data_IF_666860591899
#
_entry.id   IF_666860591899
#
_cell.length_a   1.000
_cell.length_b   1.000
_cell.length_c   1.000
_cell.angle_alpha   90.00
_cell.angle_beta   90.00
_cell.angle_gamma   90.00
#
_symmetry.space_group_name_H-M   'P 1'
#
loop_
_entity.id
_entity.type
_entity.pdbx_description
1 polymer ?
#
# COMPACT_ATOMS: atom_id res chain seq x y z
N UNK A 1 -26.14 -7.91 -57.54
CA UNK A 1 -24.83 -7.56 -58.20
C UNK A 1 -24.23 -8.85 -57.06
N UNK A 2 -23.95 -9.93 -57.26
CA UNK A 2 -23.23 -10.63 -58.17
C UNK A 2 -21.97 -10.77 -57.68
N UNK A 3 -21.25 -12.43 -57.42
CA UNK A 3 -20.07 -12.90 -57.77
C UNK A 3 -18.55 -12.00 -57.22
N UNK A 4 -17.76 -13.19 -57.24
CA UNK A 4 -17.37 -14.16 -57.49
C UNK A 4 -16.09 -14.60 -56.31
N UNK A 5 -15.98 -15.88 -56.04
CA UNK A 5 -14.49 -16.59 -55.87
C UNK A 5 -14.14 -17.45 -56.70
N UNK A 6 -13.39 -18.23 -56.57
CA UNK A 6 -12.51 -19.16 -55.73
C UNK A 6 -10.99 -19.25 -56.53
N UNK A 7 -10.34 -20.44 -55.70
CA UNK A 7 -9.20 -21.31 -56.10
C UNK A 7 -7.90 -20.35 -56.35
N UNK A 8 -6.57 -21.64 -56.13
CA UNK A 8 -6.17 -22.60 -55.84
C UNK A 8 -4.72 -22.56 -56.06
N UNK A 9 -3.46 -23.53 -55.31
CA UNK A 9 -3.51 -24.42 -54.34
C UNK A 9 -2.01 -24.80 -54.19
N UNK A 10 -1.72 -25.97 -53.72
CA UNK A 10 -0.82 -26.67 -52.23
C UNK A 10 -0.14 -27.27 -53.66
N UNK A 11 1.14 -27.34 -53.39
CA UNK A 11 2.10 -28.56 -53.65
C UNK A 11 3.49 -29.45 -52.64
N UNK A 12 3.64 -30.03 -53.05
CA UNK A 12 4.20 -30.80 -51.63
C UNK A 12 5.29 -32.06 -52.56
N UNK A 13 6.15 -32.46 -51.31
CA UNK A 13 6.99 -33.33 -51.59
C UNK A 13 9.00 -33.01 -51.69
N UNK A 14 9.72 -33.96 -51.02
CA UNK A 14 9.77 -35.38 -50.71
C UNK A 14 11.09 -36.03 -49.91
N UNK A 15 11.40 -36.69 -49.38
CA UNK A 15 12.87 -36.90 -48.73
C UNK A 15 13.45 -37.73 -49.28
N UNK A 16 14.50 -37.73 -49.10
CA UNK A 16 15.65 -38.92 -49.38
C UNK A 16 16.63 -38.90 -48.70
N UNK A 17 17.52 -39.85 -48.09
CA UNK A 17 18.67 -40.14 -47.66
C UNK A 17 19.95 -40.29 -48.27
N UNK A 18 21.09 -40.39 -48.05
CA UNK A 18 21.78 -41.43 -47.99
C UNK A 18 23.44 -40.99 -47.19
N UNK A 19 24.12 -41.82 -46.61
CA UNK A 19 25.15 -42.18 -45.99
C UNK A 19 26.40 -42.32 -46.73
N UNK A 20 27.59 -41.83 -46.12
CA UNK A 20 28.82 -42.58 -46.57
C UNK A 20 30.03 -42.25 -46.79
N UNK A 21 30.60 -42.18 -45.47
CA UNK A 21 32.02 -42.50 -44.72
C UNK A 21 33.37 -42.15 -44.99
N UNK A 22 34.41 -41.52 -43.99
CA UNK A 22 35.54 -42.24 -43.70
C UNK A 22 36.14 -41.24 -45.09
N UNK A 23 37.43 -40.30 -44.75
CA UNK A 23 39.16 -40.95 -44.46
C UNK A 23 39.36 -39.86 -43.53
N UNK A 24 40.45 -39.60 -43.13
CA UNK A 24 41.69 -38.49 -42.42
C UNK A 24 42.97 -39.06 -43.47
N UNK A 25 43.49 -38.39 -43.39
CA UNK A 25 45.20 -37.71 -42.63
C UNK A 25 45.18 -36.25 -41.69
N UNK A 26 46.09 -36.77 -40.97
CA UNK A 26 47.15 -35.62 -39.80
C UNK A 26 47.63 -34.65 -41.18
N UNK A 27 47.71 -33.46 -40.34
CA UNK A 27 49.16 -32.21 -40.37
C UNK A 27 48.41 -31.48 -39.23
N UNK A 28 49.84 -30.90 -38.71
CA UNK A 28 49.48 -30.10 -37.41
C UNK A 28 49.57 -28.86 -37.78
N UNK A 29 48.80 -27.99 -37.34
CA UNK A 29 48.97 -26.03 -36.84
C UNK A 29 48.38 -26.00 -35.79
N UNK A 30 48.56 -25.04 -35.07
CA UNK A 30 48.05 -23.68 -34.29
C UNK A 30 46.93 -24.20 -33.61
N UNK A 31 46.70 -23.54 -32.17
CA UNK A 31 45.67 -23.87 -31.30
C UNK A 31 45.08 -21.88 -31.29
N UNK A 32 44.07 -21.65 -31.84
CA UNK A 32 43.52 -20.28 -31.41
C UNK A 32 41.85 -20.57 -31.79
N UNK A 33 41.30 -20.94 -30.78
CA UNK A 33 40.04 -20.54 -30.80
C UNK A 33 39.51 -19.61 -30.12
N UNK A 34 38.30 -18.59 -30.42
CA UNK A 34 37.80 -17.79 -30.00
C UNK A 34 37.16 -17.65 -28.68
N UNK A 35 37.28 -17.14 -27.88
CA UNK A 35 36.50 -16.93 -26.64
C UNK A 35 35.20 -16.96 -27.04
N UNK A 36 34.08 -18.25 -26.88
CA UNK A 36 32.60 -17.95 -26.33
C UNK A 36 32.32 -17.08 -24.88
N UNK A 37 32.16 -15.75 -24.57
CA UNK A 37 31.51 -15.74 -23.43
C UNK A 37 30.77 -15.41 -22.84
N UNK A 38 30.50 -17.05 -22.42
CA UNK A 38 29.05 -17.07 -21.21
C UNK A 38 29.10 -15.85 -20.45
N UNK A 39 28.21 -15.05 -20.25
CA UNK A 39 27.38 -14.50 -19.25
C UNK A 39 27.13 -15.08 -18.58
N UNK A 40 27.41 -15.26 -17.28
CA UNK A 40 27.28 -15.76 -16.67
C UNK A 40 26.36 -15.10 -15.53
N UNK A 41 25.03 -15.36 -15.22
CA UNK A 41 24.02 -14.85 -14.50
C UNK A 41 24.30 -14.29 -13.03
N UNK A 42 24.97 -13.08 -12.83
CA UNK A 42 25.31 -13.08 -11.49
C UNK A 42 23.92 -13.17 -10.13
N UNK A 43 23.39 -14.42 -10.01
CA UNK A 43 23.21 -14.40 -8.75
C UNK A 43 22.81 -13.36 -7.54
N UNK A 44 22.53 -12.63 -7.66
CA UNK A 44 22.80 -11.65 -6.24
C UNK A 44 22.43 -12.13 -4.89
N UNK A 45 23.50 -12.93 -4.09
CA UNK A 45 23.55 -13.20 -3.18
C UNK A 45 22.94 -12.16 -2.29
N UNK A 46 22.37 -12.06 -1.33
CA UNK A 46 21.81 -11.29 -0.55
C UNK A 46 23.23 -11.44 0.66
N UNK A 47 24.44 -10.51 1.10
CA UNK A 47 25.08 -10.42 1.72
C UNK A 47 24.04 -10.24 3.01
N UNK A 48 24.16 -10.95 4.20
CA UNK A 48 23.48 -10.73 5.05
C UNK A 48 24.71 -9.67 5.88
N UNK A 49 24.54 -8.57 6.36
CA UNK A 49 25.05 -7.41 6.48
C UNK A 49 24.89 -7.89 8.36
N UNK A 50 25.66 -7.88 9.12
CA UNK A 50 26.14 -8.28 10.39
C UNK A 50 25.44 -6.75 11.28
N UNK A 51 24.27 -6.29 11.22
CA UNK A 51 24.04 -5.16 11.73
C UNK A 51 22.43 -5.00 12.15
N UNK A 52 22.09 -4.26 12.90
CA UNK A 52 20.75 -3.32 13.29
C UNK A 52 19.51 -3.66 12.20
N UNK A 53 18.35 -3.64 12.03
CA UNK A 53 17.89 -3.47 11.51
C UNK A 53 16.52 -2.14 11.58
N UNK A 54 16.38 -1.41 11.42
CA UNK A 54 15.14 -0.27 11.05
C UNK A 54 14.43 -0.38 9.52
N UNK A 55 13.36 -0.12 10.53
CA UNK A 55 11.98 -0.17 9.29
C UNK A 55 11.48 1.06 9.64
N UNK A 56 11.44 1.63 8.20
CA UNK A 56 10.79 2.96 8.16
C UNK A 56 9.29 2.56 7.23
N UNK A 57 8.27 3.73 7.39
CA UNK A 57 7.09 3.93 7.27
C UNK A 57 6.37 4.96 6.70
N UNK A 58 5.90 5.64 4.98
CA UNK A 58 5.20 6.49 4.85
C UNK A 58 3.93 5.54 3.80
N UNK A 59 3.16 6.39 3.41
CA UNK A 59 1.81 5.76 2.59
C UNK A 59 1.90 7.95 1.64
N UNK A 60 0.99 7.38 0.85
CA UNK A 60 0.31 8.69 -0.11
C UNK A 60 1.45 9.54 -0.78
N UNK A 61 2.71 9.11 -0.98
CA UNK A 61 3.98 10.14 -1.44
C UNK A 61 3.09 11.11 -2.73
N UNK A 62 2.17 10.81 -3.25
CA UNK A 62 2.01 11.65 -4.18
C UNK A 62 3.08 12.76 -5.11
N UNK A 63 4.24 12.17 -5.38
CA UNK A 63 5.70 12.50 -6.04
C UNK A 63 5.17 13.16 -7.17
N UNK A 64 4.12 13.51 -7.35
CA UNK A 64 3.77 14.40 -8.95
C UNK A 64 3.75 15.53 -8.55
N UNK A 65 3.43 16.16 -7.08
CA UNK A 65 3.49 17.13 -6.52
C UNK A 65 4.99 17.48 -5.98
N UNK A 66 5.63 18.54 -6.38
CA UNK A 66 7.00 19.65 -6.70
C UNK A 66 7.50 19.18 -5.25
N UNK A 67 6.35 19.51 -4.28
CA UNK A 67 6.84 20.06 -2.69
C UNK A 67 6.99 18.65 -2.12
N UNK A 68 6.17 17.05 -2.48
CA UNK A 68 6.33 16.07 -2.29
C UNK A 68 7.73 15.15 -2.62
N UNK A 69 7.95 15.49 -4.39
CA UNK A 69 9.26 15.04 -4.79
C UNK A 69 10.37 15.56 -3.95
N UNK A 70 10.48 17.32 -3.56
CA UNK A 70 10.97 17.52 -2.93
C UNK A 70 11.79 17.46 -1.73
N UNK A 71 10.42 16.51 -0.43
CA UNK A 71 10.68 15.88 0.56
C UNK A 71 10.93 14.71 0.39
N UNK A 72 10.52 13.98 -0.51
CA UNK A 72 12.00 12.56 -1.16
C UNK A 72 13.01 12.28 -1.65
N UNK A 73 13.40 13.94 -1.84
CA UNK A 73 14.75 14.15 -2.60
C UNK A 73 15.56 14.24 -1.60
N UNK A 74 14.88 15.13 -0.31
CA UNK A 74 15.65 15.91 1.00
C UNK A 74 15.88 14.81 2.31
N UNK A 75 14.88 13.49 1.83
CA UNK A 75 15.04 12.89 3.34
C UNK A 75 16.20 11.93 3.44
N UNK A 76 16.80 11.69 4.64
CA UNK A 76 18.23 11.78 5.16
C UNK A 76 18.60 10.47 4.35
N UNK A 77 19.57 10.37 3.85
CA UNK A 77 19.93 8.65 4.20
C UNK A 77 20.55 8.23 4.79
N UNK A 78 20.45 6.86 4.98
CA UNK A 78 20.70 6.00 6.28
C UNK A 78 22.17 5.98 7.10
N UNK A 79 22.97 6.34 5.79
CA UNK A 79 24.57 6.66 5.14
C UNK A 79 24.89 7.60 6.44
N UNK A 80 24.46 8.81 6.47
CA UNK A 80 24.64 10.07 6.84
C UNK A 80 24.21 9.90 8.37
N UNK A 81 23.82 9.63 9.05
CA UNK A 81 24.03 9.78 10.42
C UNK A 81 25.46 9.68 11.33
N UNK A 82 26.18 11.15 10.93
CA UNK A 82 27.26 11.38 11.71
C UNK A 82 28.44 10.25 12.64
N UNK A 83 29.54 10.10 12.00
CA UNK A 83 30.49 9.69 12.36
C UNK A 83 31.20 8.64 13.24
N UNK A 84 29.63 7.54 13.70
CA UNK A 84 30.34 6.44 14.27
C UNK A 84 29.80 5.62 13.56
N UNK A 85 31.40 4.86 13.56
CA UNK A 85 31.61 3.50 12.27
C UNK A 85 31.18 2.67 13.31
N UNK A 86 30.41 2.37 14.12
CA UNK A 86 29.54 1.74 15.02
C UNK A 86 28.32 1.29 15.18
N UNK A 87 27.46 2.02 14.36
CA UNK A 87 26.20 1.23 13.47
C UNK A 87 25.73 1.06 12.36
N UNK A 88 26.15 -0.07 12.26
CA UNK A 88 26.23 -0.87 10.66
C UNK A 88 24.48 -1.34 10.80
N UNK A 89 23.89 -0.80 10.30
CA UNK A 89 22.59 -0.59 9.95
C UNK A 89 21.54 -1.21 8.67
N UNK A 90 20.77 -2.16 8.82
CA UNK A 90 20.47 -2.42 7.18
C UNK A 90 18.88 -1.56 7.55
N UNK A 91 18.63 -1.04 6.42
CA UNK A 91 17.80 0.30 6.53
C UNK A 91 16.73 -0.39 5.45
N UNK A 92 14.97 -0.31 6.11
CA UNK A 92 14.21 -1.03 5.15
C UNK A 92 13.30 0.37 5.24
N UNK A 93 12.36 0.88 4.18
CA UNK A 93 11.43 1.48 3.59
C UNK A 93 10.04 0.72 2.99
N UNK A 94 9.04 0.71 4.09
CA UNK A 94 8.07 0.41 3.64
C UNK A 94 6.77 1.63 3.07
N UNK A 95 6.82 1.66 1.80
CA UNK A 95 6.09 2.41 1.14
C UNK A 95 4.48 1.68 0.71
N UNK A 96 3.34 2.22 1.82
CA UNK A 96 1.90 1.58 1.35
C UNK A 96 1.06 2.84 0.45
N UNK A 97 1.68 2.10 -0.44
CA UNK A 97 0.82 2.96 -1.98
C UNK A 97 0.64 4.36 -2.41
N UNK A 98 0.45 4.97 -3.39
CA UNK A 98 0.09 6.19 -3.53
C UNK A 98 1.09 6.92 -4.00
N UNK A 99 2.19 6.62 -5.06
CA UNK A 99 3.24 7.23 -4.75
C UNK A 99 3.76 8.06 -6.08
N UNK A 100 2.73 7.97 -7.17
CA UNK A 100 2.53 8.45 -8.42
C UNK A 100 1.61 8.51 -9.48
N UNK A 101 1.09 8.77 -10.13
CA UNK A 101 -0.06 8.89 -11.04
C UNK A 101 0.51 8.34 -12.41
N UNK A 102 2.14 8.68 -12.65
CA UNK A 102 2.79 8.16 -13.74
C UNK A 102 3.31 7.08 -13.40
N UNK A 103 3.84 5.84 -14.30
CA UNK A 103 4.83 5.45 -14.61
C UNK A 103 6.70 5.85 -14.38
N UNK A 104 6.45 6.61 -14.56
CA UNK A 104 7.99 7.66 -14.81
C UNK A 104 8.22 8.12 -13.71
N UNK A 105 7.33 8.59 -12.96
CA UNK A 105 7.46 9.49 -11.91
C UNK A 105 7.33 8.39 -10.24
N UNK A 106 6.68 7.01 -10.65
CA UNK A 106 6.96 5.71 -9.86
C UNK A 106 8.64 5.73 -10.14
N UNK A 107 9.05 5.08 -11.32
CA UNK A 107 10.72 4.94 -11.49
C UNK A 107 11.27 5.96 -10.80
N UNK A 108 10.85 7.22 -10.41
CA UNK A 108 11.97 8.15 -10.63
C UNK A 108 11.85 8.45 -8.43
N UNK A 109 10.98 8.26 -8.12
CA UNK A 109 10.86 7.69 -6.69
C UNK A 109 10.97 7.02 -5.84
N UNK A 110 11.02 5.45 -6.94
CA UNK A 110 11.76 4.27 -6.24
C UNK A 110 12.90 4.29 -6.72
N UNK A 111 13.78 5.00 -7.34
CA UNK A 111 15.33 5.07 -7.54
C UNK A 111 16.07 6.52 -6.45
N UNK A 112 15.30 7.36 -5.89
CA UNK A 112 15.75 8.26 -4.88
C UNK A 112 15.62 7.57 -3.57
N UNK A 113 13.96 6.38 -3.25
CA UNK A 113 14.51 5.92 -2.07
C UNK A 113 15.71 4.69 -1.91
N UNK A 114 15.49 3.63 -3.34
CA UNK A 114 16.70 3.35 -3.46
C UNK A 114 18.22 3.48 -3.34
N UNK A 115 18.75 4.73 -2.94
CA UNK A 115 20.04 5.72 -3.03
C UNK A 115 20.05 5.53 -1.34
N UNK A 116 18.83 5.69 -0.60
CA UNK A 116 18.47 6.03 0.82
C UNK A 116 18.76 5.17 1.81
N UNK A 117 17.75 4.08 1.25
CA UNK A 117 17.54 3.18 1.99
C UNK A 117 18.11 1.62 1.73
N UNK A 118 18.62 0.59 2.21
CA UNK A 118 19.09 -0.60 1.64
C UNK A 118 17.84 -1.88 1.02
N UNK A 119 16.31 -1.72 1.62
CA UNK A 119 15.35 -2.35 0.83
C UNK A 119 14.20 -1.45 0.93
N UNK A 120 13.55 -1.60 -0.13
CA UNK A 120 12.47 -0.79 -0.03
C UNK A 120 11.46 -2.05 -0.58
N UNK A 121 10.30 -1.84 0.10
CA UNK A 121 9.21 -2.83 0.27
C UNK A 121 7.95 -1.62 -0.52
N UNK A 122 6.57 -2.07 -1.15
CA UNK A 122 5.95 -1.76 -1.53
C UNK A 122 4.20 -2.77 -1.88
N UNK A 123 3.51 -1.72 -1.94
CA UNK A 123 2.25 -1.90 -2.59
C UNK A 123 1.94 -0.53 -3.58
N UNK A 124 0.72 -1.35 -4.35
CA UNK A 124 0.20 0.33 -5.25
C UNK A 124 -1.02 0.96 -4.33
N UNK A 125 -1.18 1.90 -4.39
CA UNK A 125 -2.55 2.10 -4.02
C UNK A 125 -3.43 3.01 -5.78
N UNK A 126 -4.65 3.31 -5.50
CA UNK A 126 -5.40 4.03 -6.46
C UNK A 126 -5.11 4.46 -7.38
N UNK A 127 -4.27 5.89 -7.16
CA UNK A 127 -3.24 6.87 -7.92
C UNK A 127 -2.32 6.15 -8.63
N UNK A 128 -1.51 5.26 -8.52
CA UNK A 128 -0.83 3.89 -8.61
C UNK A 128 -1.77 3.31 -9.99
N UNK A 129 -2.61 3.39 -10.14
CA UNK A 129 -3.18 2.65 -11.05
C UNK A 129 -4.37 3.36 -11.98
N UNK A 130 -4.37 4.70 -12.00
CA UNK A 130 -4.95 5.68 -12.79
C UNK A 130 -4.69 5.62 -13.96
N UNK A 131 -5.28 5.29 -14.92
CA UNK A 131 -4.95 5.60 -15.93
C UNK A 131 -5.66 6.95 -17.31
N UNK A 132 -3.78 7.31 -16.47
CA UNK A 132 -4.42 9.46 -17.07
C UNK A 132 -3.96 9.53 -18.00
N UNK A 133 -2.93 8.77 -18.38
CA UNK A 133 -2.80 8.73 -19.91
C UNK A 133 -3.70 8.00 -21.42
N UNK A 134 -2.99 8.29 -22.03
CA UNK A 134 -3.71 8.01 -23.71
C UNK A 134 -2.79 6.12 -23.44
N UNK A 135 -1.89 6.24 -23.24
CA UNK A 135 -1.26 5.60 -23.65
C UNK A 135 -1.76 3.79 -22.34
N UNK A 136 -2.11 4.20 -21.36
CA UNK A 136 -2.82 3.31 -20.12
C UNK A 136 -4.49 3.12 -20.62
N UNK A 137 -4.52 1.75 -21.18
CA UNK A 137 -5.79 1.59 -21.34
C UNK A 137 -6.63 0.74 -20.17
N UNK A 138 -6.07 0.43 -19.48
CA UNK A 138 -6.06 -0.86 -18.01
C UNK A 138 -5.26 -0.80 -17.43
N UNK A 139 -6.45 -0.45 -16.37
CA UNK A 139 -5.37 -0.65 -14.80
C UNK A 139 -4.99 -2.20 -14.46
N UNK A 140 -5.35 -3.16 -14.78
CA UNK A 140 -4.38 -4.49 -14.78
C UNK A 140 -3.71 -4.88 -15.63
N UNK A 141 -3.57 -4.05 -17.02
CA UNK A 141 -2.09 -4.11 -17.96
C UNK A 141 -1.26 -2.77 -16.87
N UNK A 142 -1.79 -1.93 -16.12
CA UNK A 142 -0.74 -0.71 -15.27
C UNK A 142 -0.20 -1.77 -14.19
N UNK A 143 -1.03 -2.66 -13.78
CA UNK A 143 -0.59 -3.34 -12.08
C UNK A 143 0.65 -4.37 -12.71
N UNK A 144 0.68 -4.88 -13.32
CA UNK A 144 1.57 -5.49 -13.80
C UNK A 144 2.95 -4.54 -14.44
N UNK A 145 2.93 -3.33 -14.97
CA UNK A 145 3.82 -2.78 -15.33
C UNK A 145 4.44 -2.05 -14.53
N UNK A 146 3.97 -1.59 -13.20
CA UNK A 146 4.50 -1.49 -11.92
C UNK A 146 4.79 -3.19 -11.33
N UNK A 147 4.64 -3.64 -11.55
CA UNK A 147 5.25 -4.95 -10.46
C UNK A 147 6.40 -5.28 -11.93
N UNK A 148 6.72 -5.42 -13.25
CA UNK A 148 7.53 -5.32 -13.76
C UNK A 148 8.67 -4.14 -13.46
N UNK A 149 8.21 -2.42 -13.04
CA UNK A 149 9.24 -1.92 -12.62
C UNK A 149 9.88 -2.18 -11.59
N UNK A 150 9.01 -2.46 -10.15
CA UNK A 150 9.69 -2.86 -8.89
C UNK A 150 10.59 -4.00 -8.98
N UNK A 151 10.56 -5.05 -9.84
CA UNK A 151 11.14 -6.45 -10.18
C UNK A 151 12.66 -5.42 -10.47
N UNK A 152 12.16 -5.02 -11.71
CA UNK A 152 13.46 -4.65 -12.51
C UNK A 152 14.78 -3.33 -11.78
N UNK A 153 14.26 -2.74 -10.63
CA UNK A 153 14.65 -1.40 -9.67
C UNK A 153 15.20 -2.64 -8.24
N UNK A 154 14.87 -4.11 -8.33
CA UNK A 154 14.38 -4.25 -7.13
C UNK A 154 13.95 -3.90 -5.86
N UNK A 155 12.67 -3.19 -6.14
CA UNK A 155 11.78 -2.98 -5.02
C UNK A 155 10.50 -4.47 -4.83
N UNK A 156 10.90 -4.59 -3.54
CA UNK A 156 10.31 -5.70 -3.20
C UNK A 156 8.57 -5.02 -3.15
N UNK A 157 7.65 -6.55 -3.57
CA UNK A 157 6.04 -6.64 -3.71
C UNK A 157 5.63 -7.25 -3.29
N UNK A 158 6.56 -8.99 -3.00
CA UNK A 158 6.34 -9.68 -1.98
C UNK A 158 6.80 -10.20 -0.92
N UNK A 159 6.18 -10.85 -0.22
CA UNK A 159 6.44 -11.22 1.74
C UNK A 159 8.07 -11.49 1.61
N UNK A 160 8.47 -11.20 2.47
CA UNK A 160 10.35 -11.59 3.04
C UNK A 160 10.88 -12.52 3.07
N UNK A 161 11.39 -13.13 2.72
CA UNK A 161 11.88 -14.65 2.69
C UNK A 161 12.20 -15.36 4.16
N UNK A 162 11.93 -16.69 3.66
CA UNK A 162 11.85 -17.84 4.60
C UNK A 162 12.74 -17.34 6.40
N UNK A 163 13.51 -16.62 5.96
CA UNK A 163 14.43 -16.73 7.46
C UNK A 163 14.24 -15.50 8.01
N UNK A 164 12.90 -14.98 8.10
CA UNK A 164 12.68 -13.14 8.09
C UNK A 164 13.98 -12.41 7.49
N UNK A 165 13.58 -10.95 8.27
CA UNK A 165 14.72 -10.37 7.96
C UNK A 165 15.64 -9.84 9.42
N UNK A 166 16.83 -10.70 9.49
CA UNK A 166 17.89 -9.97 10.86
C UNK A 166 17.67 -10.71 11.99
N UNK A 167 18.32 -10.30 12.70
CA UNK A 167 20.16 -9.71 12.83
C UNK A 167 21.24 -10.83 13.06
N UNK A 168 22.37 -10.16 13.69
CA UNK A 168 23.59 -11.26 13.97
C UNK A 168 23.72 -11.67 14.98
N UNK A 169 23.17 -11.08 16.15
CA UNK A 169 23.16 -12.17 17.55
C UNK A 169 23.12 -12.80 17.56
N UNK A 170 23.83 -14.26 17.75
CA UNK A 170 23.14 -15.92 17.43
C UNK A 170 22.54 -15.99 18.67
N UNK A 171 21.94 -15.59 19.73
CA UNK A 171 21.19 -15.34 20.90
C UNK A 171 19.71 -15.45 19.80
N UNK A 172 19.64 -16.27 18.95
CA UNK A 172 18.42 -17.16 17.85
C UNK A 172 17.11 -17.16 18.12
N UNK A 173 16.58 -15.73 19.32
CA UNK A 173 15.10 -15.90 19.98
C UNK A 173 14.67 -14.64 18.78
N UNK A 174 14.74 -13.57 18.12
CA UNK A 174 14.08 -12.97 17.05
C UNK A 174 13.91 -13.01 15.49
N UNK A 175 12.71 -12.68 15.06
CA UNK A 175 12.54 -12.96 13.81
C UNK A 175 11.78 -12.05 13.12
N UNK A 176 11.82 -10.94 12.15
CA UNK A 176 11.25 -9.73 11.91
C UNK A 176 10.53 -10.69 10.42
N UNK A 177 9.25 -10.40 10.05
CA UNK A 177 8.90 -10.63 8.13
C UNK A 177 7.94 -9.62 8.36
N UNK A 178 8.20 -9.29 6.76
CA UNK A 178 7.42 -8.40 6.40
C UNK A 178 6.56 -8.46 5.05
N UNK A 179 5.12 -8.46 4.76
CA UNK A 179 4.75 -8.52 3.74
C UNK A 179 4.27 -7.65 3.28
N UNK A 180 3.86 -6.98 1.99
CA UNK A 180 2.89 -6.15 0.69
C UNK A 180 1.73 -7.17 1.00
N UNK A 181 0.24 -6.99 1.17
CA UNK A 181 -0.81 -6.81 0.70
C UNK A 181 -1.25 -6.17 0.12
N UNK A 182 -1.72 -6.75 -1.52
CA UNK A 182 -2.00 -5.73 -2.27
C UNK A 182 -3.67 -6.08 -2.46
N UNK A 183 -4.39 -4.66 -2.40
CA UNK A 183 -5.64 -4.80 -1.80
C UNK A 183 -6.42 -3.83 -2.63
N UNK A 184 -8.12 -4.20 -3.22
CA UNK A 184 -8.64 -2.82 -3.60
C UNK A 184 -9.88 -3.18 -2.71
N UNK A 185 -10.24 -1.64 -2.53
CA UNK A 185 -11.66 -1.47 -2.18
C UNK A 185 -12.92 -2.26 -2.53
N UNK A 186 -14.01 -2.51 -1.63
CA UNK A 186 -14.82 -3.09 -1.70
C UNK A 186 -16.40 -2.31 -1.31
N UNK A 187 -17.47 -2.24 -2.00
CA UNK A 187 -18.63 -1.16 -1.46
C UNK A 187 -19.11 -1.63 -0.01
N UNK A 188 -18.86 -3.19 -0.16
CA UNK A 188 -19.53 -3.99 0.99
C UNK A 188 -18.22 -3.74 2.43
N UNK A 189 -17.76 -2.89 2.41
CA UNK A 189 -16.49 -2.49 3.39
C UNK A 189 -17.51 -1.54 4.05
N UNK A 190 -18.11 -0.32 3.94
CA UNK A 190 -18.86 0.27 4.59
C UNK A 190 -20.25 -0.50 4.74
N UNK A 191 -20.51 -0.74 6.65
CA UNK A 191 -21.25 -1.36 6.91
C UNK A 191 -21.93 -0.62 8.02
N UNK A 192 -21.61 1.33 7.75
CA UNK A 192 -22.08 2.18 8.85
C UNK A 192 -23.68 2.80 8.02
N UNK A 193 -24.43 3.25 8.46
CA UNK A 193 -26.26 3.74 8.13
C UNK A 193 -25.64 4.97 7.50
N UNK A 194 -26.06 5.60 6.73
CA UNK A 194 -26.20 6.70 5.84
C UNK A 194 -26.59 7.95 6.72
N UNK A 195 -25.92 8.85 6.51
CA UNK A 195 -26.18 10.58 7.77
C UNK A 195 -27.55 11.31 6.98
N UNK A 196 -27.88 11.59 8.08
CA UNK A 196 -28.96 12.58 7.91
C UNK A 196 -28.34 13.55 7.28
N UNK A 197 -28.97 13.43 5.66
CA UNK A 197 -28.54 15.48 4.80
C UNK A 197 -30.18 15.78 5.69
N UNK A 198 -29.62 17.36 5.76
CA UNK A 198 -30.62 18.36 6.27
C UNK A 198 -31.39 18.44 4.89
N UNK A 199 -32.80 19.44 4.55
CA UNK A 199 -33.33 19.64 3.72
C UNK A 199 -32.87 20.29 3.19
N UNK A 200 -33.23 19.69 1.22
CA UNK A 200 -32.43 20.75 0.59
C UNK A 200 -30.84 20.26 0.17
N UNK A 201 -30.41 19.45 1.15
CA UNK A 201 -28.94 19.03 0.69
C UNK A 201 -28.64 17.51 0.03
N UNK A 202 -28.38 17.35 -1.27
CA UNK A 202 -28.36 15.89 -1.67
C UNK A 202 -26.30 15.83 -1.84
N UNK A 203 -26.45 14.85 -0.89
CA UNK A 203 -25.09 14.11 -0.97
C UNK A 203 -24.74 13.40 -1.87
N UNK A 204 -23.95 13.05 -2.99
CA UNK A 204 -23.56 12.42 -4.25
C UNK A 204 -23.71 11.33 -3.82
N UNK A 205 -23.65 10.03 -4.58
CA UNK A 205 -23.05 8.77 -4.55
C UNK A 205 -21.48 8.62 -5.17
N UNK A 206 -20.71 7.68 -4.01
CA UNK A 206 -19.33 7.50 -4.65
C UNK A 206 -18.50 7.93 -5.73
N UNK A 207 -19.26 7.57 -6.91
CA UNK A 207 -18.98 7.32 -7.94
C UNK A 207 -18.91 9.09 -9.06
N UNK A 208 -19.32 9.55 -8.06
CA UNK A 208 -19.44 11.49 -8.68
C UNK A 208 -18.04 11.89 -8.30
N UNK A 209 -17.90 11.40 -6.65
CA UNK A 209 -16.52 11.83 -6.00
C UNK A 209 -15.33 11.40 -6.53
N UNK A 210 -15.10 10.46 -6.12
CA UNK A 210 -13.97 9.46 -6.17
C UNK A 210 -13.55 9.19 -7.43
N UNK A 211 -12.50 9.64 -7.71
CA UNK A 211 -11.78 9.75 -9.11
C UNK A 211 -11.36 8.08 -9.99
N UNK A 212 -11.54 7.12 -8.92
CA UNK A 212 -11.10 6.16 -9.47
C UNK A 212 -11.91 5.08 -10.37
N UNK A 213 -13.54 5.74 -10.18
CA UNK A 213 -14.45 5.32 -11.00
C UNK A 213 -14.33 6.47 -12.54
N UNK A 214 -13.96 6.99 -12.88
CA UNK A 214 -13.42 7.58 -13.69
C UNK A 214 -11.53 7.25 -14.34
N UNK A 215 -11.24 7.13 -13.63
CA UNK A 215 -9.48 7.06 -14.17
C UNK A 215 -9.25 5.68 -13.72
N UNK A 216 -9.71 4.77 -12.86
CA UNK A 216 -9.38 3.26 -13.07
C UNK A 216 -10.12 2.46 -14.50
N UNK A 217 -10.04 2.36 -15.22
CA UNK A 217 -9.91 0.94 -16.42
C UNK A 217 -10.03 -0.54 -16.15
N UNK A 218 -11.07 -0.79 -15.79
CA UNK A 218 -11.22 -2.64 -15.23
C UNK A 218 -12.09 -3.14 -16.72
N UNK A 219 -11.41 -4.72 -16.78
CA UNK A 219 -11.46 -5.13 -17.98
C UNK A 219 -13.20 -5.40 -17.54
N UNK A 220 -13.84 -5.85 -18.93
CA UNK A 220 -15.38 -6.58 -18.53
C UNK A 220 -15.40 -7.63 -17.33
N UNK A 221 -16.02 -7.11 -16.06
CA UNK A 221 -16.74 -8.09 -14.83
C UNK A 221 -17.62 -9.21 -15.61
N UNK A 222 -17.56 -9.44 -16.21
CA UNK A 222 -18.89 -10.55 -16.38
C UNK A 222 -18.59 -11.80 -16.53
N UNK A 223 -17.03 -12.31 -16.66
CA UNK A 223 -16.23 -13.77 -16.51
C UNK A 223 -15.83 -13.50 -15.56
N UNK A 224 -15.40 -12.29 -14.62
CA UNK A 224 -15.12 -12.58 -12.69
C UNK A 224 -16.23 -12.83 -12.19
N UNK A 225 -17.18 -12.47 -12.45
CA UNK A 225 -18.30 -12.32 -11.94
C UNK A 225 -18.89 -13.93 -12.15
N UNK A 226 -19.20 -14.26 -12.76
CA UNK A 226 -19.43 -16.10 -13.35
C UNK A 226 -18.27 -16.69 -12.74
N UNK A 227 -16.66 -16.72 -12.59
CA UNK A 227 -16.27 -17.44 -11.82
C UNK A 227 -16.30 -16.90 -9.96
N UNK A 228 -16.31 -16.05 -9.33
CA UNK A 228 -16.59 -15.66 -8.28
C UNK A 228 -17.62 -15.97 -7.93
N UNK A 229 -18.80 -15.51 -8.22
CA UNK A 229 -20.18 -15.74 -7.43
C UNK A 229 -20.69 -17.70 -7.87
N UNK A 230 -20.48 -17.89 -6.01
CA UNK A 230 -20.77 -19.19 -5.72
C UNK A 230 -22.06 -18.85 -5.02
N UNK A 231 -22.40 -17.49 -4.83
CA UNK A 231 -23.53 -17.39 -3.55
C UNK A 231 -24.92 -16.77 -4.31
N UNK A 232 -26.03 -16.85 -4.01
CA UNK A 232 -27.06 -15.96 -4.29
C UNK A 232 -27.07 -14.45 -3.90
N UNK A 233 -26.16 -13.97 -3.27
CA UNK A 233 -26.26 -12.28 -3.21
C UNK A 233 -25.26 -11.72 -3.76
N UNK A 234 -26.06 -11.14 -4.98
CA UNK A 234 -25.11 -10.25 -5.83
C UNK A 234 -24.47 -9.30 -5.17
N UNK A 235 -23.13 -9.02 -5.21
CA UNK A 235 -22.25 -8.28 -4.75
C UNK A 235 -21.78 -6.87 -5.49
N UNK A 236 -21.39 -5.92 -5.18
CA UNK A 236 -20.32 -4.77 -5.77
C UNK A 236 -19.85 -4.85 -7.46
N UNK A 237 -19.23 -3.99 -8.40
CA UNK A 237 -18.30 -4.31 -9.18
C UNK A 237 -16.83 -4.03 -8.13
N UNK A 238 -17.14 -3.44 -7.50
CA UNK A 238 -15.77 -2.86 -6.63
C UNK A 238 -15.10 -4.35 -6.00
N UNK A 239 -16.47 -5.01 -5.33
CA UNK A 239 -16.08 -6.35 -4.68
C UNK A 239 -15.51 -7.33 -5.03
N UNK A 240 -15.60 -7.80 -6.58
CA UNK A 240 -15.21 -8.54 -7.79
C UNK A 240 -14.33 -8.19 -8.24
N UNK A 241 -13.83 -6.52 -8.43
CA UNK A 241 -12.37 -6.17 -8.30
C UNK A 241 -11.52 -6.68 -6.95
N UNK A 242 -11.68 -6.22 -5.91
CA UNK A 242 -10.99 -6.72 -4.70
C UNK A 242 -10.55 -7.87 -4.72
N UNK A 243 -11.77 -8.91 -4.95
CA UNK A 243 -11.39 -10.36 -5.25
C UNK A 243 -10.49 -10.98 -6.38
N UNK A 244 -10.28 -10.18 -7.09
CA UNK A 244 -9.27 -10.35 -8.56
C UNK A 244 -7.59 -9.28 -7.80
N UNK A 245 -7.74 -8.49 -7.29
CA UNK A 245 -6.75 -8.12 -6.74
C UNK A 245 -6.04 -9.08 -5.56
N UNK A 246 -6.94 -9.56 -4.58
CA UNK A 246 -6.78 -10.20 -3.66
C UNK A 246 -5.79 -11.35 -4.34
N UNK A 247 -6.40 -11.75 -5.50
CA UNK A 247 -5.43 -13.20 -5.72
C UNK A 247 -4.02 -12.76 -6.15
N UNK A 248 -3.57 -11.64 -6.12
CA UNK A 248 -2.09 -11.75 -6.74
C UNK A 248 -1.15 -11.73 -5.65
N UNK A 249 -2.04 -11.76 -4.27
CA UNK A 249 -0.80 -12.17 -3.50
C UNK A 249 -0.96 -13.77 -2.91
N UNK A 250 -1.87 -14.31 -3.62
CA UNK A 250 -1.71 -16.36 -3.76
C UNK A 250 -0.81 -16.59 -4.97
N UNK A 251 -0.12 -15.31 -5.96
CA UNK A 251 0.63 -16.05 -6.76
C UNK A 251 1.92 -16.84 -6.82
N UNK A 252 1.57 -17.80 -7.50
CA UNK A 252 2.73 -18.75 -7.32
C UNK A 252 3.05 -18.96 -5.58
N UNK A 253 1.86 -19.46 -4.63
CA UNK A 253 1.47 -19.59 -3.41
C UNK A 253 2.67 -18.92 -2.53
N UNK A 254 2.76 -17.44 -2.63
CA UNK A 254 4.12 -16.60 -1.86
C UNK A 254 3.39 -16.29 -0.85
N UNK A 255 1.96 -15.81 -0.17
CA UNK A 255 1.52 -15.92 0.85
C UNK A 255 1.32 -16.79 1.42
N UNK A 256 0.87 -18.05 1.56
CA UNK A 256 1.38 -19.29 2.33
C UNK A 256 2.19 -19.81 2.66
N UNK A 257 3.10 -19.13 1.70
CA UNK A 257 4.79 -19.60 2.38
C UNK A 257 4.83 -18.98 3.32
N UNK A 258 4.78 -17.51 2.98
CA UNK A 258 4.61 -16.56 4.59
C UNK A 258 3.98 -16.89 5.65
N UNK A 259 2.89 -17.11 5.56
CA UNK A 259 2.49 -17.66 6.54
C UNK A 259 3.21 -19.65 7.33
N UNK A 260 3.57 -20.30 6.54
CA UNK A 260 4.22 -21.24 6.94
C UNK A 260 5.45 -20.67 8.04
N UNK A 261 6.43 -19.84 6.76
CA UNK A 261 7.45 -19.54 7.39
C UNK A 261 7.08 -18.63 8.88
N UNK A 262 6.20 -17.78 9.09
CA UNK A 262 5.61 -17.20 10.39
C UNK A 262 5.63 -18.30 11.63
N UNK A 263 4.91 -19.29 10.70
CA UNK A 263 4.34 -20.62 11.80
C UNK A 263 5.62 -21.14 12.45
N UNK A 264 6.82 -21.61 11.25
CA UNK A 264 7.28 -22.38 12.01
C UNK A 264 8.61 -21.63 12.54
N UNK A 265 8.98 -20.32 12.30
CA UNK A 265 9.62 -19.30 13.31
C UNK A 265 9.28 -19.42 14.76
N UNK A 266 7.73 -19.27 14.87
CA UNK A 266 6.68 -19.50 16.28
C UNK A 266 7.22 -20.86 16.68
N UNK A 267 7.28 -21.79 15.93
CA UNK A 267 7.08 -22.87 16.62
C UNK A 267 8.81 -23.75 17.18
N UNK A 268 9.92 -22.94 16.59
CA UNK A 268 11.14 -23.09 16.67
C UNK A 268 11.02 -22.31 17.68
N UNK A 269 10.66 -21.29 18.78
CA UNK A 269 10.55 -20.75 19.98
C UNK A 269 10.75 -19.34 19.87
N UNK A 270 10.80 -18.94 18.80
CA UNK A 270 11.05 -17.26 18.43
C UNK A 270 10.36 -16.38 19.08
N UNK A 271 10.68 -15.36 19.51
CA UNK A 271 10.15 -14.07 19.51
C UNK A 271 9.83 -13.54 17.63
N UNK A 272 8.44 -13.45 17.87
CA UNK A 272 7.93 -13.34 16.33
C UNK A 272 7.42 -11.88 15.89
N UNK A 273 8.45 -10.68 14.97
CA UNK A 273 7.45 -9.56 14.58
C UNK A 273 7.40 -9.81 13.28
N UNK A 274 5.98 -8.98 13.36
CA UNK A 274 4.84 -9.41 11.57
C UNK A 274 5.18 -8.24 11.37
N UNK A 275 5.01 -7.13 10.37
CA UNK A 275 4.90 -6.16 9.78
C UNK A 275 3.61 -6.45 8.50
N UNK A 276 2.87 -6.80 8.19
CA UNK A 276 1.82 -6.31 7.21
C UNK A 276 1.86 -5.01 6.54
N UNK A 277 1.59 -4.84 5.36
CA UNK A 277 1.11 -3.15 4.93
C UNK A 277 0.22 -3.44 3.95
N UNK A 278 -0.58 -2.47 3.44
CA UNK A 278 -1.32 -2.34 2.15
C UNK A 278 -1.75 -1.36 1.76
N UNK A 279 -2.58 -0.55 1.12
CA UNK A 279 -2.99 0.48 0.72
C UNK A 279 -4.30 0.71 1.44
N UNK A 280 -5.46 0.16 0.98
CA UNK A 280 -6.39 0.33 1.33
C UNK A 280 -6.75 -0.38 2.88
N UNK A 281 -7.92 0.17 3.81
CA UNK A 281 -8.37 -0.07 4.76
C UNK A 281 -8.06 -1.81 5.17
N UNK A 282 -8.12 -2.44 6.22
CA UNK A 282 -8.47 -3.57 6.58
C UNK A 282 -9.76 -3.45 7.72
N UNK A 283 -10.20 -2.31 8.12
CA UNK A 283 -10.69 -2.21 9.31
C UNK A 283 -11.34 -1.11 9.32
N UNK A 284 -13.10 -0.97 9.32
CA UNK A 284 -13.71 0.04 9.50
C UNK A 284 -13.34 1.34 10.22
N UNK A 285 -13.14 0.23 11.57
CA UNK A 285 -12.43 1.64 12.76
C UNK A 285 -11.36 2.20 12.53
N UNK A 286 -10.61 1.96 11.64
CA UNK A 286 -9.39 2.79 11.09
C UNK A 286 -9.69 4.09 10.21
N UNK A 287 -11.29 4.44 9.77
CA UNK A 287 -11.45 5.82 9.57
C UNK A 287 -12.51 6.39 10.40
N UNK A 288 -12.29 7.93 10.37
CA UNK A 288 -13.52 8.44 11.11
C UNK A 288 -14.62 8.56 10.77
N UNK A 289 -15.83 8.30 11.62
CA UNK A 289 -17.25 7.74 11.37
C UNK A 289 -17.78 8.67 9.81
N UNK A 290 -18.76 8.22 9.25
CA UNK A 290 -19.38 8.96 8.30
C UNK A 290 -19.84 10.46 8.82
N UNK A 291 -20.03 10.89 9.93
CA UNK A 291 -20.67 11.86 10.44
C UNK A 291 -19.70 13.35 10.55
N UNK A 292 -18.13 12.89 10.45
CA UNK A 292 -16.96 13.59 11.05
C UNK A 292 -16.54 13.78 9.66
N UNK A 293 -16.85 13.01 8.53
CA UNK A 293 -15.97 13.47 6.75
C UNK A 293 -16.90 14.22 6.59
N UNK A 294 -15.89 15.04 5.69
CA UNK A 294 -16.65 15.99 4.84
C UNK A 294 -17.23 15.84 3.68
N UNK A 295 -16.95 14.12 2.92
CA UNK A 295 -17.52 13.66 2.23
C UNK A 295 -17.63 12.15 3.27
N UNK A 296 -19.55 12.03 3.68
CA UNK A 296 -19.87 10.69 4.20
C UNK A 296 -19.69 9.66 3.19
N UNK A 297 -20.06 9.54 2.51
CA UNK A 297 -20.07 8.67 1.31
C UNK A 297 -18.57 7.77 1.22
N UNK A 298 -17.65 8.51 1.39
CA UNK A 298 -16.25 7.83 1.00
C UNK A 298 -16.03 7.13 1.42
N UNK A 299 -16.42 6.02 2.40
CA UNK A 299 -15.98 4.76 3.20
C UNK A 299 -16.75 3.86 2.37
N UNK A 300 -17.34 4.14 1.61
CA UNK A 300 -17.78 2.99 0.53
C UNK A 300 -16.62 2.84 -0.44
N UNK A 301 -15.71 3.36 -0.61
CA UNK A 301 -14.55 2.92 -0.80
C UNK A 301 -12.66 3.41 -0.35
N UNK A 302 -13.03 2.80 0.12
CA UNK A 302 -11.51 3.10 1.79
C UNK A 302 -11.02 1.94 1.64
N UNK A 303 -11.43 0.66 2.10
CA UNK A 303 -11.37 -0.22 2.78
C UNK A 303 -12.09 -2.04 2.31
N UNK A 304 -11.57 -3.39 2.61
CA UNK A 304 -12.20 -4.18 1.97
C UNK A 304 -11.98 -5.43 3.36
N UNK A 305 -13.13 -5.97 3.52
CA UNK A 305 -12.87 -6.98 4.26
C UNK A 305 -12.20 -8.31 4.27
N UNK A 306 -11.97 -8.52 2.41
CA UNK A 306 -10.86 -9.79 2.09
C UNK A 306 -10.21 -9.21 2.32
N UNK A 307 -9.28 -8.03 2.19
CA UNK A 307 -8.18 -7.59 3.07
C UNK A 307 -8.23 -8.01 4.54
N UNK A 308 -9.11 -7.77 5.60
CA UNK A 308 -8.99 -8.54 6.69
C UNK A 308 -8.47 -9.56 6.97
N UNK A 309 -9.80 -10.52 5.94
CA UNK A 309 -9.10 -12.46 6.25
C UNK A 309 -7.92 -12.20 6.49
N UNK A 310 -7.21 -11.75 5.43
CA UNK A 310 -5.75 -12.33 5.65
C UNK A 310 -5.01 -11.40 7.16
N UNK A 311 -5.19 -10.21 6.84
CA UNK A 311 -4.84 -9.93 8.25
C UNK A 311 -4.82 -10.42 9.91
N UNK A 312 -6.25 -11.00 9.65
CA UNK A 312 -6.63 -12.08 10.89
C UNK A 312 -5.85 -13.35 11.02
N UNK A 313 -5.48 -13.56 9.45
CA UNK A 313 -5.00 -15.30 9.53
C UNK A 313 -3.05 -14.92 10.06
N UNK A 314 -2.91 -14.09 9.67
CA UNK A 314 -1.32 -13.65 10.82
C UNK A 314 -1.81 -13.53 11.89
N UNK A 315 -2.51 -12.81 12.50
CA UNK A 315 -3.09 -12.27 13.64
C UNK A 315 -3.09 -13.73 14.32
N UNK A 316 -3.64 -14.93 13.76
CA UNK A 316 -4.28 -15.85 14.52
C UNK A 316 -3.52 -16.86 14.63
N UNK A 317 -2.25 -16.88 13.40
CA UNK A 317 -0.99 -18.12 13.79
C UNK A 317 -0.22 -17.36 14.84
N UNK A 318 0.09 -15.52 15.10
CA UNK A 318 0.99 -15.65 15.96
C UNK A 318 0.54 -15.55 17.63
N UNK A 319 -1.16 -15.37 17.45
CA UNK A 319 -1.60 -16.05 19.00
C UNK A 319 -1.69 -14.37 19.83
N UNK A 320 -1.92 -13.45 19.33
CA UNK A 320 -1.20 -12.65 19.90
C UNK A 320 -2.18 -12.37 21.45
N UNK A 321 -3.36 -12.15 21.18
CA UNK A 321 -4.10 -12.63 22.65
C UNK A 321 -3.57 -13.46 24.16
N UNK A 322 -2.27 -14.49 23.31
CA UNK A 322 -2.17 -14.81 24.12
C UNK A 322 -0.29 -15.18 24.66
N UNK A 323 -0.02 -14.22 23.58
CA UNK A 323 1.57 -14.39 23.42
C UNK A 323 2.28 -12.65 23.64
N UNK A 324 3.07 -12.30 24.92
CA UNK A 324 3.48 -11.48 25.29
C UNK A 324 4.74 -10.57 25.00
N UNK A 325 4.77 -11.45 23.31
CA UNK A 325 6.26 -11.18 22.78
C UNK A 325 6.41 -11.35 21.56
N UNK A 326 5.47 -12.11 20.53
CA UNK A 326 4.91 -12.14 19.29
C UNK A 326 4.24 -10.43 18.99
N UNK A 327 4.58 -10.05 18.02
CA UNK A 327 3.57 -8.63 17.39
C UNK A 327 3.23 -8.62 16.04
N UNK A 328 1.61 -7.95 15.77
CA UNK A 328 1.36 -8.07 14.57
C UNK A 328 1.34 -6.16 14.29
N UNK A 329 2.00 -5.19 13.45
CA UNK A 329 1.84 -3.91 12.86
C UNK A 329 1.20 -3.98 11.56
N UNK A 330 0.03 -3.51 11.25
CA UNK A 330 -0.52 -3.17 9.69
C UNK A 330 -0.16 -1.82 9.81
N UNK A 331 0.37 -1.85 8.45
CA UNK A 331 0.47 -0.35 7.53
C UNK A 331 -0.67 0.04 6.48
N UNK A 332 -0.98 1.01 6.84
CA UNK A 332 -1.81 1.48 5.46
C UNK A 332 -1.61 3.27 5.20
N UNK A 333 -2.40 3.36 3.82
CA UNK A 333 -2.40 4.28 3.34
C UNK A 333 -3.70 4.78 3.25
N UNK A 334 -3.94 5.73 2.14
CA UNK A 334 -5.16 5.83 1.30
C UNK A 334 -6.06 7.70 1.97
N UNK A 335 -6.67 7.40 2.91
CA UNK A 335 -7.55 8.23 3.74
C UNK A 335 -6.90 9.31 4.29
N UNK A 336 -5.28 9.60 4.05
CA UNK A 336 -4.77 10.51 4.59
C UNK A 336 -5.02 11.04 5.68
N UNK A 337 -5.11 10.27 6.88
CA UNK A 337 -5.37 10.44 7.68
C UNK A 337 -3.77 9.94 8.80
N UNK A 338 -3.61 10.74 9.51
CA UNK A 338 -2.40 10.31 10.39
C UNK A 338 -3.27 9.44 11.34
N UNK A 339 -2.35 7.69 11.72
CA UNK A 339 -3.36 6.76 12.34
C UNK A 339 -2.53 6.39 12.88
N UNK A 340 -2.33 5.71 14.38
CA UNK A 340 -1.62 5.11 15.01
C UNK A 340 -2.26 4.05 16.44
N UNK A 341 -3.15 3.40 16.19
CA UNK A 341 -3.66 2.83 17.11
C UNK A 341 -3.70 1.24 17.39
N UNK A 342 -3.75 1.09 18.61
CA UNK A 342 -3.84 -0.75 18.92
C UNK A 342 -5.34 -0.95 18.82
N UNK A 343 -5.86 -1.95 18.34
CA UNK A 343 -6.85 -2.36 18.07
C UNK A 343 -7.54 -3.71 19.28
N UNK A 344 -8.94 -4.40 19.40
CA UNK A 344 -9.27 -5.22 20.04
C UNK A 344 -8.26 -6.71 19.66
N UNK A 345 -8.10 -6.90 18.85
CA UNK A 345 -7.41 -7.94 17.83
C UNK A 345 -6.10 -8.22 18.53
N UNK A 346 -5.36 -7.17 19.19
CA UNK A 346 -4.04 -6.68 19.59
C UNK A 346 -3.35 -6.52 18.36
N UNK A 347 -3.18 -6.36 17.18
CA UNK A 347 -2.43 -5.44 16.16
C UNK A 347 -2.57 -3.90 16.32
N UNK A 348 -1.53 -3.36 15.83
CA UNK A 348 -1.15 -2.34 15.97
C UNK A 348 -1.39 -1.88 14.00
N UNK A 349 -2.32 -0.91 14.18
CA UNK A 349 -2.55 -0.50 13.10
C UNK A 349 -2.06 1.30 12.82
N UNK A 350 -1.01 1.35 11.72
CA UNK A 350 -0.23 2.58 11.17
C UNK A 350 -0.44 2.99 10.24
N UNK A 351 -1.11 4.47 9.93
CA UNK A 351 -0.92 5.03 8.88
C UNK A 351 0.06 6.56 9.09
N UNK A 352 1.11 6.41 8.01
CA UNK A 352 2.48 7.46 8.38
C UNK A 352 1.86 8.21 6.39
N UNK A 353 0.85 8.93 6.44
CA UNK A 353 0.45 9.75 5.28
C UNK A 353 1.40 10.92 5.16
N UNK A 354 1.86 11.20 3.73
CA UNK A 354 2.54 12.39 3.25
C UNK A 354 1.81 12.92 3.02
N UNK A 355 0.63 12.80 2.08
CA UNK A 355 -0.66 13.23 1.85
C UNK A 355 0.02 14.90 0.89
N UNK A 356 -1.27 15.47 -0.11
CA UNK A 356 -0.97 16.28 -0.76
C UNK A 356 -0.74 17.58 0.06
N UNK A 357 -0.13 18.70 -0.74
CA UNK A 357 0.71 19.92 -0.18
C UNK A 357 -0.72 20.81 -0.03
N UNK A 358 -1.70 20.80 -0.63
CA UNK A 358 -2.76 21.30 -0.13
C UNK A 358 -3.22 20.91 1.28
N UNK A 359 -3.55 19.41 1.74
CA UNK A 359 -3.96 18.79 2.88
C UNK A 359 -3.12 19.53 4.12
N UNK A 360 -1.54 19.56 3.77
CA UNK A 360 -0.51 19.95 5.15
C UNK A 360 -1.36 21.67 5.20
N UNK A 361 -1.53 22.38 4.09
CA UNK A 361 -2.10 23.55 4.63
C UNK A 361 -3.58 23.42 5.08
N UNK A 362 -4.46 23.35 4.58
CA UNK A 362 -5.85 22.60 5.46
C UNK A 362 -6.43 21.69 6.37
N UNK A 363 -5.52 21.01 6.90
CA UNK A 363 -5.77 19.97 8.11
C UNK A 363 -4.70 19.44 8.40
N UNK A 364 -3.32 19.67 8.79
CA UNK A 364 -2.04 19.48 9.07
C UNK A 364 -2.31 18.67 10.50
N UNK A 365 -3.39 19.09 11.22
CA UNK A 365 -3.12 17.94 12.67
C UNK A 365 -3.96 17.09 12.33
N UNK A 366 -4.78 16.59 11.17
CA UNK A 366 -5.20 15.18 10.94
C UNK A 366 -4.46 14.40 10.13
N UNK A 367 -2.99 14.74 9.80
CA UNK A 367 -2.56 14.26 8.87
C UNK A 367 -1.28 13.29 9.61
N UNK A 368 -1.26 13.96 11.42
CA UNK A 368 0.67 14.10 11.76
C UNK A 368 0.12 12.48 13.00
N UNK A 369 1.37 11.71 12.27
CA UNK A 369 1.61 10.37 13.14
C UNK A 369 3.60 10.85 12.89
N UNK A 370 4.39 10.05 14.08
CA UNK A 370 5.40 10.73 14.73
C UNK A 370 5.80 12.08 14.37
N UNK A 371 7.40 12.32 13.72
CA UNK A 371 7.37 13.91 13.95
C UNK A 371 7.38 14.01 12.60
N UNK A 372 6.53 13.60 11.60
CA UNK A 372 6.60 13.56 9.99
C UNK A 372 5.85 15.28 9.92
N UNK A 373 5.16 15.98 9.93
CA UNK A 373 4.75 17.38 9.99
C UNK A 373 4.62 18.28 11.51
N UNK A 374 5.64 18.22 12.35
CA UNK A 374 6.26 18.76 13.38
C UNK A 374 7.14 20.18 12.71
N UNK A 375 7.22 21.13 12.58
CA UNK A 375 8.27 21.83 12.20
C UNK A 375 9.89 21.56 12.61
N UNK A 376 9.95 20.33 12.76
CA UNK A 376 11.12 19.72 13.63
C UNK A 376 11.94 19.24 12.21
N UNK A 377 13.35 19.47 12.18
CA UNK A 377 14.68 19.21 11.47
C UNK A 377 14.56 17.85 10.88
N UNK A 378 13.86 17.39 10.25
CA UNK A 378 13.97 16.05 10.16
C UNK A 378 13.88 15.60 7.96
N UNK A 379 13.10 15.57 7.95
CA UNK A 379 12.28 15.38 6.53
C UNK A 379 12.34 13.96 6.26
N UNK A 380 12.16 13.08 7.40
CA UNK A 380 12.12 11.85 7.40
C UNK A 380 10.89 10.92 7.88
N UNK A 381 10.96 9.97 7.08
CA UNK A 381 10.09 8.64 7.13
C UNK A 381 9.85 7.89 8.57
N UNK A 382 8.64 8.08 9.15
CA UNK A 382 7.96 7.59 10.52
C UNK A 382 9.15 6.11 10.20
N UNK A 383 9.81 6.21 11.56
CA UNK A 383 10.72 5.19 11.95
C UNK A 383 9.12 3.81 13.06
N UNK A 384 9.16 3.24 11.88
CA UNK A 384 8.07 1.96 12.49
C UNK A 384 8.36 0.87 13.18
N UNK A 385 9.79 0.70 12.95
CA UNK A 385 10.52 -0.42 14.03
C UNK A 385 12.19 -0.43 14.09
N UNK A 386 12.83 -0.32 15.20
CA UNK A 386 14.12 -0.78 15.58
C UNK A 386 14.28 -1.90 16.26
N UNK A 387 15.01 -2.89 15.89
CA UNK A 387 15.14 -4.37 16.48
C UNK A 387 16.33 -3.94 17.40
N UNK A 388 17.25 -2.96 17.37
CA UNK A 388 18.11 -3.33 19.01
C UNK A 388 17.03 -2.33 20.18
N UNK A 389 16.51 -1.57 20.03
CA UNK A 389 14.91 -1.66 20.99
C UNK A 389 14.05 -2.19 21.07
N UNK A 390 13.79 -3.55 20.14
CA UNK A 390 12.42 -4.07 20.09
C UNK A 390 11.30 -3.41 20.01
N UNK A 391 11.21 -1.99 19.74
CA UNK A 391 10.28 -1.24 20.06
C UNK A 391 10.19 -0.93 18.81
N UNK A 392 8.44 -1.10 18.18
CA UNK A 392 7.81 0.09 17.56
C UNK A 392 8.08 1.94 18.16
N UNK A 393 8.93 2.73 17.56
CA UNK A 393 8.62 4.30 17.58
C UNK A 393 6.93 4.25 17.72
N UNK A 394 6.67 5.18 19.11
CA UNK A 394 5.43 5.89 19.45
C UNK A 394 4.16 4.41 19.28
N UNK A 395 5.29 3.13 19.75
CA UNK A 395 4.03 2.27 20.79
C UNK A 395 3.53 2.61 22.02
N UNK A 396 2.11 1.76 22.56
CA UNK A 396 1.97 2.75 23.56
C UNK A 396 2.61 1.98 24.51
N UNK A 397 3.36 1.34 24.57
CA UNK A 397 4.85 0.60 25.10
C UNK A 397 5.64 1.67 25.35
N UNK A 398 5.94 2.70 24.62
CA UNK A 398 7.07 3.70 24.95
C UNK A 398 6.14 5.05 24.94
N UNK A 399 5.84 5.33 25.74
CA UNK A 399 4.66 6.21 26.29
C UNK A 399 5.53 7.79 25.80
N UNK A 400 6.57 7.90 26.15
CA UNK A 400 6.87 9.47 25.49
C UNK A 400 7.17 9.67 24.05
N UNK A 401 7.16 8.38 23.02
CA UNK A 401 7.53 8.89 22.22
C UNK A 401 5.76 8.31 20.97
N UNK A 402 4.83 8.03 21.99
CA UNK A 402 3.58 7.62 21.86
C UNK A 402 2.72 8.40 20.54
N UNK A 403 2.16 8.89 19.81
CA UNK A 403 2.06 9.90 19.11
C UNK A 403 0.57 9.05 17.99
N UNK A 404 -0.71 8.92 18.50
CA UNK A 404 -1.87 8.17 17.96
C UNK A 404 -2.38 8.89 16.43
N UNK A 405 -1.83 10.70 16.62
CA UNK A 405 -2.63 11.15 15.67
C UNK A 405 -4.05 11.53 16.00
N UNK A 406 -4.58 12.70 15.65
CA UNK A 406 -5.81 13.27 16.58
C UNK A 406 -7.11 12.20 15.83
N UNK A 407 -7.14 11.80 14.89
CA UNK A 407 -8.53 10.51 15.02
C UNK A 407 -8.13 9.47 15.86
N UNK A 408 -7.10 8.93 16.29
CA UNK A 408 -7.00 7.24 16.82
C UNK A 408 -6.82 7.97 18.53
N UNK A 409 -6.80 8.88 18.53
CA UNK A 409 -6.45 9.87 20.05
C UNK A 409 -8.02 10.16 20.03
N UNK A 410 -8.84 10.58 19.68
CA UNK A 410 -10.17 10.67 19.77
C UNK A 410 -10.98 9.29 20.29
N UNK A 411 -10.67 8.31 19.39
CA UNK A 411 -10.93 6.72 19.48
C UNK A 411 -10.67 6.64 20.48
N UNK A 412 -9.61 6.19 21.42
CA UNK A 412 -8.65 6.37 22.73
C UNK A 412 -9.60 6.69 23.49
N UNK A 413 -10.58 7.61 23.87
CA UNK A 413 -11.19 8.54 24.76
C UNK A 413 -12.38 8.63 24.52
N UNK A 414 -13.23 7.84 23.39
CA UNK A 414 -14.41 8.17 22.69
C UNK A 414 -14.83 6.94 22.07
N UNK A 415 -15.92 6.39 22.61
CA UNK A 415 -16.48 4.74 21.80
C UNK A 415 -16.74 5.25 20.51
N UNK A 416 -17.46 4.95 19.22
CA UNK A 416 -17.73 5.04 17.94
C UNK A 416 -19.30 4.95 18.56
N UNK A 417 -19.68 5.92 18.05
CA UNK A 417 -20.94 5.68 17.47
C UNK A 417 -21.92 5.95 16.53
N UNK A 418 -21.53 4.91 15.29
CA UNK A 418 -21.57 4.75 13.98
C UNK A 418 -23.75 5.06 13.66
N UNK A 419 -24.19 4.85 14.97
CA UNK A 419 -25.66 5.21 15.04
C UNK A 419 -26.42 6.41 15.23
N UNK A 420 -25.29 6.86 15.36
CA UNK A 420 -25.21 8.60 14.94
C UNK A 420 -25.30 9.32 13.89
N UNK A 421 -26.35 9.43 13.11
CA UNK A 421 -26.41 9.92 11.92
C UNK A 421 -26.00 11.91 11.64
N UNK A 422 -26.29 12.36 12.75
CA UNK A 422 -26.36 13.70 12.81
C UNK A 422 -25.09 14.14 12.35
N UNK A 423 -24.71 15.06 11.17
CA UNK A 423 -23.87 15.42 10.69
C UNK A 423 -22.98 16.11 12.01
N UNK A 424 -21.67 16.49 12.43
CA UNK A 424 -20.75 17.37 12.83
C UNK A 424 -21.30 18.72 12.12
N UNK A 425 -20.87 19.73 13.10
CA UNK A 425 -21.13 21.55 12.49
C UNK A 425 -20.32 22.20 11.42
N UNK A 426 -19.07 21.09 11.22
CA UNK A 426 -17.46 21.84 9.84
C UNK A 426 -18.57 20.96 9.01
N UNK A 427 -19.24 19.55 9.09
CA UNK A 427 -19.47 18.94 8.00
C UNK A 427 -20.75 19.21 7.51
N UNK A 428 -21.70 19.23 8.29
CA UNK A 428 -23.14 20.43 7.68
C UNK A 428 -22.51 21.16 6.63
N UNK A 429 -21.72 22.22 7.76
CA UNK A 429 -21.74 23.61 6.83
C UNK A 429 -21.13 23.76 5.61
N UNK A 430 -20.15 22.40 5.47
CA UNK A 430 -19.54 21.94 4.43
C UNK A 430 -20.70 21.37 3.02
N UNK A 431 -21.41 20.29 3.45
CA UNK A 431 -22.22 19.83 2.66
C UNK A 431 -23.32 20.61 2.15
N UNK A 432 -23.56 21.54 2.95
CA UNK A 432 -24.49 22.57 2.96
C UNK A 432 -24.34 23.83 2.01
N UNK A 433 -23.14 24.33 2.18
CA UNK A 433 -22.57 24.80 0.78
C UNK A 433 -22.24 24.39 -0.25
N UNK A 434 -21.79 23.16 -0.50
CA UNK A 434 -21.11 22.27 -1.77
C UNK A 434 -22.42 21.85 -2.27
N UNK A 435 -23.04 21.14 -1.82
CA UNK A 435 -24.46 20.00 -2.32
C UNK A 435 -25.71 20.41 -1.96
N UNK A 436 -25.74 21.41 -1.06
CA UNK A 436 -27.27 22.45 -0.85
C UNK A 436 -27.96 22.66 -2.43
N UNK A 437 -28.97 23.20 -2.07
CA UNK A 437 -30.07 24.27 -3.23
C UNK A 437 -29.17 25.23 -3.43
N UNK A 438 -29.72 25.93 -4.43
CA UNK A 438 -29.02 27.35 -4.79
C UNK A 438 -29.91 28.15 -4.15
N UNK A 439 -30.93 27.78 -3.29
CA UNK A 439 -31.68 29.08 -2.25
C UNK A 439 -30.96 28.84 -0.87
N UNK A 440 -30.11 27.44 -0.53
CA UNK A 440 -29.31 27.37 0.93
C UNK A 440 -28.16 28.14 0.62
N UNK A 441 -27.86 27.94 -0.78
CA UNK A 441 -25.96 28.62 -0.69
C UNK A 441 -26.66 29.64 -0.76
N UNK A 442 -27.02 30.83 -1.43
CA UNK A 442 -27.66 31.92 -1.28
C UNK A 442 -27.90 32.43 0.07
N UNK A 443 -28.55 31.74 1.04
CA UNK A 443 -28.75 31.98 2.04
C UNK A 443 -27.17 32.00 2.93
N UNK A 444 -26.68 31.36 2.98
CA UNK A 444 -24.97 30.80 3.79
C UNK A 444 -24.34 31.72 2.76
N UNK A 445 -24.42 32.62 1.48
CA UNK A 445 -23.46 33.97 1.62
C UNK A 445 -24.45 34.86 1.52
N UNK A 446 -25.32 35.50 2.20
CA UNK A 446 -25.94 36.58 3.00
C UNK A 446 -25.36 36.29 4.38
N UNK A 447 -25.20 35.37 5.28
CA UNK A 447 -24.96 35.66 6.52
C UNK A 447 -23.61 35.41 6.60
N UNK A 448 -22.81 34.73 5.40
CA UNK A 448 -21.14 34.91 6.20
C UNK A 448 -20.08 36.12 6.36
N UNK A 449 -19.61 36.14 7.35
CA UNK A 449 -18.04 36.58 7.59
C UNK A 449 -17.49 35.85 8.72
N UNK A 450 -18.02 35.17 9.85
CA UNK A 450 -17.67 35.14 11.21
C UNK A 450 -17.63 33.60 11.20
N UNK A 451 -18.77 32.73 11.18
CA UNK A 451 -19.36 31.83 11.82
C UNK A 451 -19.19 30.02 11.04
N UNK A 452 -17.95 30.12 10.10
CA UNK A 452 -17.19 28.76 9.89
C UNK A 452 -16.95 28.36 10.49
N UNK A 453 -17.37 27.02 11.51
CA UNK A 453 -16.99 26.06 12.00
C UNK A 453 -15.55 25.69 11.50
N UNK A 454 -14.06 25.98 12.67
CA UNK A 454 -12.58 25.27 11.37
C UNK A 454 -13.09 23.94 11.59
N UNK A 455 -11.82 22.98 10.41
CA UNK A 455 -11.85 21.52 10.27
C UNK A 455 -10.99 21.06 11.16
N UNK A 456 -11.60 20.12 12.46
CA UNK A 456 -10.26 19.18 13.42
C UNK A 456 -9.21 19.68 12.82
N UNK A 457 -9.03 18.53 11.60
CA UNK A 457 -7.51 18.93 11.48
C UNK A 457 -6.64 20.09 11.33
N UNK A 458 -7.13 21.44 11.56
CA UNK A 458 -7.22 22.92 11.73
C UNK A 458 -7.36 23.28 13.53
N UNK A 459 -7.97 23.41 13.70
CA UNK A 459 -8.50 23.51 15.29
C UNK A 459 -7.64 22.29 16.01
N UNK A 460 -7.86 21.70 15.90
CA UNK A 460 -7.41 19.91 16.82
C UNK A 460 -8.30 19.94 17.71
N UNK A 461 -9.51 20.38 17.63
CA UNK A 461 -10.74 20.03 18.36
C UNK A 461 -11.92 19.00 17.40
N UNK A 462 -11.98 17.96 17.39
CA UNK A 462 -13.40 17.39 17.18
C UNK A 462 -14.25 17.29 17.78
#
# INVERSE_FOLDING_TARGET
MALSSPRCAAHANAASNTKLTKRSPNVMGASSNPKVTHHNHHSHHHHHREGNIKVFLISDIHFDAKENERFIEQMPSSSNSNNNKDDDCYSILIIAGDVAEKLSDLERCFRTCLKKFDCVFYTFGNHDLWCASKEEKCSLEKIQSVFKLCERLGVKTDPSSGEGIGGPNDDAKRRVFIAPVHSWYEREFDTEEEVEAPEGVNIPGVERVMTDYRLCKWPKLDAWKKEITKTTTIKSDDYYISKKIDALNDADGKFERFLENVKRAKEEGKDVTVITFSHFLPRIELIPEKRFLLYPKLTQAVGSNILNERIERVTEILHLEKSGKDSHTHAFGHTHFGWNLVLENNVRYVQAALATPKEWVRRPRSLVVGEFFSNAPGNSPLLLYDSRTNAFSGSSSNIKEYNPGLWAKYYEENARDPSNKTLAPWVLSYVSRVWGSRELKKSMMMTSNTDASPLPGKSGQV
#
